data_IF_243507067982
#
_entry.id   IF_243507067982
#
_cell.length_a   1.000
_cell.length_b   1.000
_cell.length_c   1.000
_cell.angle_alpha   90.00
_cell.angle_beta   90.00
_cell.angle_gamma   90.00
#
_symmetry.space_group_name_H-M   'P 1'
#
loop_
_entity.id
_entity.type
_entity.pdbx_description
1 polymer ?
#
# COMPACT_ATOMS: atom_id res chain seq x y z
N UNK A 1 -17.57 2.68 -9.99
CA UNK A 1 -18.87 1.66 -9.19
C UNK A 1 -18.26 0.23 -9.45
N UNK A 2 -18.06 -0.75 -8.33
CA UNK A 2 -17.67 -2.08 -8.60
C UNK A 2 -18.96 -2.98 -9.46
N UNK A 3 -18.64 -3.58 -10.40
CA UNK A 3 -19.28 -4.79 -10.74
C UNK A 3 -19.96 -5.70 -10.22
N UNK A 4 -20.79 -5.04 -9.27
CA UNK A 4 -21.19 -5.31 -8.05
C UNK A 4 -22.57 -6.04 -8.07
N UNK A 5 -23.36 -6.12 -8.92
CA UNK A 5 -24.60 -6.16 -9.65
C UNK A 5 -25.00 -6.64 -10.65
N UNK A 6 -25.46 -7.92 -10.46
CA UNK A 6 -26.06 -8.10 -12.10
C UNK A 6 -27.57 -7.15 -12.27
N UNK A 7 -27.91 -6.54 -13.29
CA UNK A 7 -29.03 -5.81 -13.91
C UNK A 7 -30.23 -5.50 -12.54
N UNK A 8 -31.10 -6.59 -11.61
CA UNK A 8 -31.25 -6.51 -10.88
C UNK A 8 -31.08 -6.28 -9.50
N UNK A 9 -30.10 -6.14 -9.10
CA UNK A 9 -29.36 -5.74 -8.04
C UNK A 9 -29.39 -4.28 -7.23
N UNK A 10 -30.15 -3.72 -6.49
CA UNK A 10 -30.01 -2.13 -6.29
C UNK A 10 -28.78 -2.09 -5.12
N UNK A 11 -27.78 -1.68 -5.73
CA UNK A 11 -26.15 -1.56 -4.43
C UNK A 11 -26.55 -0.58 -4.03
N UNK A 12 -26.36 0.21 -2.85
CA UNK A 12 -26.51 1.25 -1.93
C UNK A 12 -25.14 1.76 -1.19
N UNK A 13 -24.17 2.55 -1.32
CA UNK A 13 -23.26 3.02 -0.76
C UNK A 13 -23.31 3.83 0.33
N UNK A 14 -23.11 3.21 1.83
CA UNK A 14 -23.18 3.85 2.92
C UNK A 14 -21.88 4.16 3.39
N UNK A 15 -21.25 5.16 3.91
CA UNK A 15 -19.90 5.46 4.45
C UNK A 15 -20.21 5.38 6.14
N UNK A 16 -20.01 4.23 6.40
CA UNK A 16 -19.75 4.54 8.28
C UNK A 16 -18.17 5.04 9.08
N UNK A 17 -17.67 5.37 8.13
CA UNK A 17 -16.30 6.04 8.47
C UNK A 17 -15.91 6.63 7.46
N UNK A 18 -14.66 7.35 7.88
CA UNK A 18 -13.47 7.67 6.42
C UNK A 18 -12.31 7.25 7.65
N UNK A 19 -11.26 6.66 6.34
CA UNK A 19 -9.94 6.56 6.98
C UNK A 19 -9.43 7.87 6.86
N UNK A 20 -8.53 8.59 8.08
CA UNK A 20 -8.05 10.04 7.70
C UNK A 20 -6.22 9.27 7.64
N UNK A 21 -5.60 10.10 7.00
CA UNK A 21 -3.84 9.95 6.59
C UNK A 21 -3.55 10.77 7.71
N UNK A 22 -2.40 10.37 8.22
CA UNK A 22 -1.58 10.69 9.74
C UNK A 22 -0.55 10.80 8.95
N UNK A 23 0.05 11.73 8.58
CA UNK A 23 1.25 12.69 8.28
C UNK A 23 2.62 13.04 9.37
N UNK A 24 3.17 11.54 9.64
CA UNK A 24 4.50 12.29 10.88
C UNK A 24 5.74 12.23 9.60
N UNK A 25 6.45 13.04 10.41
CA UNK A 25 8.02 13.33 9.85
C UNK A 25 8.69 12.01 9.85
N UNK A 26 9.16 11.04 9.29
CA UNK A 26 9.60 10.36 9.08
C UNK A 26 11.16 10.60 8.39
N UNK A 27 12.05 10.12 8.95
CA UNK A 27 13.56 9.99 8.43
C UNK A 27 13.27 8.61 7.63
N UNK A 28 12.83 8.11 6.10
CA UNK A 28 13.21 7.11 5.46
C UNK A 28 14.31 6.37 5.35
N UNK A 29 15.71 7.01 5.17
CA UNK A 29 17.02 6.83 5.28
C UNK A 29 17.46 5.34 6.53
N UNK A 30 16.32 5.98 7.90
CA UNK A 30 16.81 5.30 8.75
C UNK A 30 15.99 3.63 8.92
N UNK A 31 14.92 3.40 7.89
CA UNK A 31 14.08 2.77 7.83
C UNK A 31 14.66 1.26 6.53
N UNK A 32 14.42 0.08 6.64
CA UNK A 32 14.78 -1.36 5.93
C UNK A 32 13.90 -1.13 5.09
N UNK A 33 12.65 -1.15 5.50
CA UNK A 33 11.22 -1.49 4.79
C UNK A 33 9.76 -1.08 5.04
N UNK A 34 8.84 -1.02 4.54
CA UNK A 34 7.72 -0.60 4.69
C UNK A 34 6.25 -1.52 4.31
N UNK A 35 5.47 -1.96 4.76
CA UNK A 35 4.64 -2.66 4.68
C UNK A 35 3.04 -2.05 4.44
N UNK A 36 2.32 -2.52 3.41
CA UNK A 36 1.08 -1.71 2.90
C UNK A 36 0.13 -3.13 2.40
N UNK A 37 -1.09 -2.80 3.19
CA UNK A 37 -2.47 -3.79 3.06
C UNK A 37 -3.10 -2.85 2.50
N UNK A 38 -3.30 -1.95 1.83
CA UNK A 38 -4.56 -0.94 0.93
C UNK A 38 -3.84 -0.25 0.04
N UNK A 39 -4.44 -0.07 -0.66
CA UNK A 39 -4.06 0.90 -2.11
C UNK A 39 -4.03 2.53 -1.46
N UNK A 40 -4.61 2.90 -0.56
CA UNK A 40 -4.53 4.32 -0.11
C UNK A 40 -3.80 4.31 1.10
N UNK A 41 -3.16 3.32 1.46
CA UNK A 41 -1.82 3.53 2.75
C UNK A 41 -0.71 3.93 1.67
N UNK A 42 -0.71 3.13 0.48
CA UNK A 42 0.40 2.94 -0.30
C UNK A 42 0.66 4.19 -0.96
N UNK A 43 -0.71 5.07 -2.00
CA UNK A 43 -0.73 6.44 -2.18
C UNK A 43 0.05 6.88 -1.15
N UNK A 44 -0.51 6.87 0.44
CA UNK A 44 0.50 8.19 1.08
C UNK A 44 2.23 7.65 1.48
N UNK A 45 2.57 6.48 1.15
CA UNK A 45 3.64 5.92 1.51
C UNK A 45 4.28 6.89 0.18
N UNK A 46 4.11 6.64 -1.28
CA UNK A 46 4.53 7.48 -2.40
C UNK A 46 4.87 8.80 -2.28
N UNK A 47 3.56 9.60 -1.44
CA UNK A 47 3.56 10.92 -1.59
C UNK A 47 4.84 11.26 -0.18
N UNK A 48 5.26 10.30 0.62
CA UNK A 48 6.14 10.64 1.58
C UNK A 48 7.24 10.39 1.03
N UNK A 49 7.52 9.39 0.32
CA UNK A 49 8.72 9.06 -0.68
C UNK A 49 9.00 10.72 -1.25
N UNK A 50 8.17 10.79 -2.24
CA UNK A 50 8.41 11.86 -2.99
C UNK A 50 8.89 12.89 -2.13
N UNK A 51 8.24 13.35 -1.00
CA UNK A 51 8.94 14.62 -0.51
C UNK A 51 9.74 14.54 0.83
N UNK A 52 10.09 13.31 0.63
CA UNK A 52 10.99 13.29 2.21
C UNK A 52 12.75 12.76 1.20
N UNK A 53 12.78 12.55 0.39
CA UNK A 53 13.88 11.99 -0.04
C UNK A 53 13.97 10.83 0.55
N UNK A 54 15.69 9.78 0.19
CA UNK A 54 16.18 8.94 0.65
C UNK A 54 15.67 7.65 1.25
N UNK A 55 14.48 7.09 -0.48
CA UNK A 55 13.95 5.71 -0.18
C UNK A 55 14.76 5.00 -1.04
N UNK A 56 16.17 5.10 -1.67
CA UNK A 56 16.13 4.45 -3.04
C UNK A 56 16.90 3.11 -2.29
N UNK A 57 17.15 3.25 -0.88
CA UNK A 57 17.43 1.57 0.08
C UNK A 57 16.06 0.57 0.26
N UNK A 58 14.78 1.91 0.21
CA UNK A 58 13.80 0.98 1.03
C UNK A 58 13.01 0.48 0.35
N UNK A 59 13.03 -0.87 0.75
CA UNK A 59 11.97 -2.23 -0.19
C UNK A 59 10.15 -1.86 0.71
N UNK A 60 9.16 -2.11 -0.52
CA UNK A 60 8.15 -2.13 -0.16
C UNK A 60 7.59 -3.78 -0.29
N UNK A 61 6.69 -3.98 0.45
CA UNK A 61 6.15 -5.49 0.54
C UNK A 61 4.51 -4.95 0.47
N UNK A 62 3.96 -5.49 -0.32
CA UNK A 62 2.51 -5.04 -0.62
C UNK A 62 1.20 -6.03 -0.73
N UNK A 63 0.16 -5.97 0.18
CA UNK A 63 -0.39 -7.37 0.39
C UNK A 63 -1.22 -7.90 -1.23
N UNK A 64 -1.56 -6.99 -2.23
CA UNK A 64 -2.02 -7.35 -3.50
C UNK A 64 -1.52 -6.61 -4.97
N UNK A 65 -1.54 -6.76 -6.07
CA UNK A 65 -0.97 -5.93 -6.86
C UNK A 65 -1.54 -4.69 -6.81
N UNK A 66 -3.03 -4.59 -6.16
CA UNK A 66 -3.92 -3.10 -6.30
C UNK A 66 -3.05 -2.67 -5.24
N UNK A 67 -2.89 -3.02 -3.84
CA UNK A 67 -1.90 -2.08 -3.15
C UNK A 67 -0.05 -1.89 -3.43
N UNK A 68 0.10 -2.61 -4.41
CA UNK A 68 1.73 -2.49 -4.97
C UNK A 68 1.23 -1.44 -6.11
N UNK A 69 0.36 -0.93 -6.77
CA UNK A 69 0.32 -0.30 -8.21
C UNK A 69 0.45 1.15 -7.94
N UNK A 70 0.25 2.05 -6.68
CA UNK A 70 0.57 3.37 -6.20
C UNK A 70 2.17 3.18 -6.75
N UNK A 71 3.08 2.54 -6.00
CA UNK A 71 4.27 2.46 -5.52
C UNK A 71 5.11 2.54 -6.60
N UNK A 72 4.50 1.85 -7.80
CA UNK A 72 5.42 1.54 -8.73
C UNK A 72 6.34 2.81 -9.20
N UNK A 73 7.62 3.14 -10.01
CA UNK A 73 8.36 4.56 -9.83
C UNK A 73 8.35 5.28 -8.40
N UNK A 74 7.74 5.08 -7.65
CA UNK A 74 8.04 5.68 -6.09
C UNK A 74 9.04 6.27 -6.04
N UNK A 75 10.68 5.67 -6.30
CA UNK A 75 12.14 5.60 -5.92
C UNK A 75 12.44 5.15 -4.83
N UNK A 76 11.33 3.74 -4.59
CA UNK A 76 11.82 2.38 -3.80
C UNK A 76 12.82 1.58 -4.44
N UNK A 77 13.48 0.81 -3.64
CA UNK A 77 14.35 -0.24 -4.28
C UNK A 77 13.79 -0.77 -5.19
N UNK A 78 12.98 -1.79 -4.04
CA UNK A 78 12.17 -2.54 -4.59
C UNK A 78 10.51 -2.69 -3.89
N UNK A 79 10.14 -3.38 -5.04
CA UNK A 79 8.33 -3.84 -4.03
C UNK A 79 7.61 -4.98 -4.07
N UNK A 80 7.98 -5.97 -3.42
CA UNK A 80 7.53 -7.32 -3.49
C UNK A 80 5.91 -7.89 -3.26
N UNK A 81 5.48 -8.57 -3.69
CA UNK A 81 3.83 -8.30 -3.39
C UNK A 81 3.42 -10.04 -2.82
N UNK A 82 2.60 -10.21 -2.15
CA UNK A 82 2.41 -11.47 -1.33
C UNK A 82 1.44 -12.24 -2.28
N UNK A 83 1.83 -13.30 -2.33
CA UNK A 83 1.87 -14.40 -3.07
C UNK A 83 0.05 -14.78 -3.27
N UNK A 84 -0.81 -14.14 -1.90
CA UNK A 84 -2.54 -14.11 -1.63
C UNK A 84 -2.75 -12.79 -0.98
N UNK A 85 -4.02 -12.32 -0.75
CA UNK A 85 -3.95 -11.05 0.42
C UNK A 85 -4.01 -11.33 1.71
N UNK A 86 -3.64 -12.25 2.08
CA UNK A 86 -3.39 -12.28 3.52
C UNK A 86 -2.15 -12.03 4.33
N UNK A 87 -2.38 -11.77 5.62
CA UNK A 87 -0.97 -11.31 6.34
C UNK A 87 0.18 -12.54 6.34
N UNK A 88 -0.33 -13.58 6.59
CA UNK A 88 0.72 -14.32 6.34
C UNK A 88 1.56 -15.10 5.64
N UNK A 89 0.81 -14.39 4.12
CA UNK A 89 1.85 -14.07 2.45
C UNK A 89 2.47 -13.27 2.60
N UNK A 90 1.97 -11.71 3.33
CA UNK A 90 2.86 -10.69 3.26
C UNK A 90 4.03 -10.60 4.09
N UNK A 91 3.79 -11.72 5.38
CA UNK A 91 4.81 -11.74 6.39
C UNK A 91 6.50 -12.64 5.93
N UNK A 92 5.92 -13.06 4.93
CA UNK A 92 6.44 -14.69 4.48
C UNK A 92 7.85 -13.84 3.12
N UNK A 93 7.27 -13.27 2.83
CA UNK A 93 8.06 -11.80 2.23
C UNK A 93 9.39 -11.23 2.56
N UNK A 94 9.05 -11.23 4.40
CA UNK A 94 10.03 -10.38 4.69
C UNK A 94 11.01 -11.14 5.86
N UNK A 95 11.18 -12.67 5.05
CA UNK A 95 12.05 -13.85 6.05
C UNK A 95 13.18 -13.34 5.51
N UNK A 96 14.46 -14.00 6.00
CA UNK A 96 15.59 -13.63 4.98
C UNK A 96 15.69 -14.64 3.64
#
# INVERSE_FOLDING_TARGET
AGDLAPPDVTVRTVALYQTVAVRPRIDLSALDAVVVHSPKAAREVARIVATAGGAESLRAFALSPNCAAPLVGAGLRDVAIAASPNETALLTLMKP
#
